data_IF_829216949241
#
_entry.id   IF_829216949241
#
_cell.length_a   1.000
_cell.length_b   1.000
_cell.length_c   1.000
_cell.angle_alpha   90.00
_cell.angle_beta   90.00
_cell.angle_gamma   90.00
#
_symmetry.space_group_name_H-M   'P 1'
#
loop_
_entity.id
_entity.type
_entity.pdbx_description
1 polymer ?
#
# COMPACT_ATOMS: atom_id res chain seq x y z
N UNK A 1 4.43 14.49 16.97
CA UNK A 1 3.31 13.30 16.58
C UNK A 1 2.14 14.15 17.88
N UNK A 2 0.86 13.44 16.72
CA UNK A 2 -0.27 14.78 17.21
C UNK A 2 -0.95 14.07 18.33
N UNK A 3 -1.65 14.68 19.38
CA UNK A 3 -2.88 14.26 20.54
C UNK A 3 -3.87 13.08 20.14
N UNK A 4 -4.44 12.46 20.77
CA UNK A 4 -5.28 11.44 20.16
C UNK A 4 -6.28 12.31 19.78
N UNK A 5 -6.71 13.56 20.50
CA UNK A 5 -8.05 13.93 20.27
C UNK A 5 -7.65 14.69 18.63
N UNK A 6 -6.33 15.18 18.42
CA UNK A 6 -6.04 15.84 17.52
C UNK A 6 -6.52 14.97 16.13
N UNK A 7 -6.20 14.13 16.19
CA UNK A 7 -5.91 12.71 15.19
C UNK A 7 -7.73 12.41 14.97
N UNK A 8 -8.13 11.98 16.14
CA UNK A 8 -9.44 12.35 16.11
C UNK A 8 -10.31 12.79 15.19
N UNK A 9 -10.16 14.20 15.49
CA UNK A 9 -11.35 14.79 15.19
C UNK A 9 -10.28 15.31 13.57
N UNK A 10 -9.61 14.98 12.76
CA UNK A 10 -8.99 15.09 11.98
C UNK A 10 -9.40 13.59 10.84
N UNK A 11 -9.45 12.52 11.32
CA UNK A 11 -10.21 11.67 11.02
C UNK A 11 -12.11 11.42 11.20
N UNK A 12 -12.77 12.47 12.19
CA UNK A 12 -14.21 12.26 12.18
C UNK A 12 -14.37 13.43 10.53
N UNK A 13 -13.80 14.63 10.60
CA UNK A 13 -14.06 15.42 9.36
C UNK A 13 -13.59 14.39 8.19
N UNK A 14 -12.66 13.81 8.18
CA UNK A 14 -12.17 13.24 6.75
C UNK A 14 -12.82 11.82 6.60
N UNK A 15 -13.66 11.23 7.49
CA UNK A 15 -14.17 9.87 7.22
C UNK A 15 -16.04 10.52 7.38
N UNK A 16 -16.23 11.18 7.18
CA UNK A 16 -17.43 12.11 6.84
C UNK A 16 -18.01 11.87 5.44
N UNK A 17 -19.54 11.10 5.04
CA UNK A 17 -19.37 10.64 3.80
C UNK A 17 -19.87 12.00 2.90
N UNK A 18 -19.95 13.03 3.71
CA UNK A 18 -19.99 14.32 2.85
C UNK A 18 -18.91 14.99 2.63
N UNK A 19 -17.84 14.43 3.17
CA UNK A 19 -16.18 15.54 3.28
C UNK A 19 -15.59 15.46 1.58
N UNK A 20 -15.36 16.98 1.47
CA UNK A 20 -14.74 16.99 0.42
C UNK A 20 -15.59 17.09 -0.99
N UNK A 21 -17.08 17.35 -0.89
CA UNK A 21 -18.38 16.80 -1.69
C UNK A 21 -18.43 15.45 -1.88
N UNK A 22 -18.48 14.81 -1.16
CA UNK A 22 -18.60 13.41 -1.49
C UNK A 22 -17.48 12.65 -2.26
N UNK A 23 -16.66 12.78 -1.97
CA UNK A 23 -14.99 12.80 -2.91
C UNK A 23 -15.22 11.47 -2.65
N UNK A 24 -15.02 10.33 -1.65
CA UNK A 24 -15.13 8.70 -1.67
C UNK A 24 -15.87 8.11 -2.76
N UNK A 25 -17.32 8.32 -2.55
CA UNK A 25 -18.42 8.03 -2.92
C UNK A 25 -18.08 8.80 -4.51
N UNK A 26 -17.75 9.54 -5.28
CA UNK A 26 -17.69 10.15 -6.38
C UNK A 26 -15.93 9.16 -7.14
N UNK A 27 -15.12 8.82 -6.27
CA UNK A 27 -14.12 7.71 -6.70
C UNK A 27 -14.64 6.74 -6.56
N UNK A 28 -15.22 5.98 -5.62
CA UNK A 28 -15.85 4.73 -5.86
C UNK A 28 -16.91 4.11 -7.41
N UNK A 29 -17.67 5.75 -7.52
CA UNK A 29 -18.47 5.82 -9.06
C UNK A 29 -17.55 5.75 -10.24
N UNK A 30 -16.69 6.63 -9.99
CA UNK A 30 -15.75 6.73 -11.06
C UNK A 30 -15.16 5.06 -11.59
N UNK A 31 -14.16 4.66 -10.81
CA UNK A 31 -13.63 3.44 -10.31
C UNK A 31 -14.71 2.50 -11.08
N UNK A 32 -15.95 2.35 -10.45
CA UNK A 32 -17.13 1.08 -11.26
C UNK A 32 -17.34 1.51 -12.31
N UNK A 33 -17.09 3.06 -13.14
CA UNK A 33 -17.74 3.34 -14.44
C UNK A 33 -17.25 3.27 -15.44
N UNK A 34 -15.17 3.69 -15.66
CA UNK A 34 -14.51 3.64 -15.84
C UNK A 34 -13.95 1.92 -16.42
N UNK A 35 -13.53 1.95 -17.83
CA UNK A 35 -13.20 0.61 -18.17
C UNK A 35 -11.44 0.50 -18.36
N UNK A 36 -10.54 0.31 -18.42
CA UNK A 36 -9.13 0.24 -18.58
C UNK A 36 -8.41 1.77 -18.55
N UNK A 37 -9.16 2.55 -17.96
CA UNK A 37 -8.88 3.49 -17.12
C UNK A 37 -9.94 4.97 -17.72
N UNK A 38 -10.32 4.43 -19.25
CA UNK A 38 -11.22 5.08 -19.91
C UNK A 38 -12.29 5.26 -19.40
N UNK A 39 -13.20 6.72 -19.29
CA UNK A 39 -14.77 6.89 -18.93
C UNK A 39 -15.69 6.64 -20.26
N UNK A 40 -16.62 6.38 -20.22
CA UNK A 40 -17.73 6.41 -21.45
C UNK A 40 -18.11 7.70 -21.62
N UNK A 41 -18.72 8.36 -22.70
CA UNK A 41 -19.11 9.28 -23.28
C UNK A 41 -20.04 9.76 -22.58
N UNK A 42 -20.89 9.15 -21.71
CA UNK A 42 -22.02 9.24 -21.12
C UNK A 42 -21.76 9.34 -19.43
N UNK A 43 -20.51 9.05 -19.30
CA UNK A 43 -20.61 9.02 -18.16
C UNK A 43 -20.57 10.45 -17.13
N UNK A 44 -21.04 10.68 -16.15
CA UNK A 44 -21.03 11.81 -15.12
C UNK A 44 -19.57 12.28 -15.03
N UNK A 45 -20.09 13.71 -15.16
CA UNK A 45 -18.66 14.82 -14.87
C UNK A 45 -18.32 14.36 -13.71
N UNK A 46 -17.05 14.23 -13.91
CA UNK A 46 -15.93 14.14 -12.65
C UNK A 46 -15.09 15.20 -12.73
N UNK A 47 -14.57 15.52 -11.70
CA UNK A 47 -13.29 16.87 -11.82
C UNK A 47 -12.15 16.37 -11.56
N UNK A 48 -11.50 17.14 -13.06
CA UNK A 48 -10.02 17.04 -13.13
C UNK A 48 -8.90 16.26 -12.47
N UNK A 49 -9.30 17.17 -11.45
CA UNK A 49 -8.29 16.45 -9.83
C UNK A 49 -8.66 15.48 -9.11
N UNK A 50 -9.87 14.47 -9.27
CA UNK A 50 -10.16 13.68 -8.67
C UNK A 50 -9.35 12.86 -8.21
N UNK A 51 -8.07 12.37 -9.15
CA UNK A 51 -7.33 11.50 -8.40
C UNK A 51 -6.74 11.65 -7.83
N UNK A 52 -6.38 13.60 -7.80
CA UNK A 52 -5.25 13.42 -6.89
C UNK A 52 -5.87 13.97 -5.60
N UNK A 53 -6.92 14.05 -5.64
CA UNK A 53 -7.86 14.75 -4.47
C UNK A 53 -8.34 13.62 -3.43
N UNK A 54 -8.24 12.22 -4.32
CA UNK A 54 -8.57 11.17 -3.83
C UNK A 54 -7.16 10.49 -3.19
N UNK A 55 -6.16 10.72 -3.47
CA UNK A 55 -4.79 10.06 -3.39
C UNK A 55 -4.15 11.03 -2.12
N UNK A 56 -4.29 12.68 -2.04
CA UNK A 56 -4.08 13.60 -0.62
C UNK A 56 -4.65 12.41 0.01
N UNK A 57 -6.49 12.58 0.13
CA UNK A 57 -7.49 12.29 1.19
C UNK A 57 -7.15 10.62 1.54
N UNK A 58 -7.00 9.66 0.76
CA UNK A 58 -6.37 8.74 1.17
C UNK A 58 -5.19 8.25 1.92
N UNK A 59 -3.93 9.02 1.23
CA UNK A 59 -3.01 9.11 2.09
C UNK A 59 -2.82 9.49 3.89
N UNK A 60 -3.64 11.01 3.69
CA UNK A 60 -3.66 11.55 4.82
C UNK A 60 -4.64 11.08 6.08
N UNK A 61 -5.61 9.94 5.72
CA UNK A 61 -6.32 9.25 6.50
C UNK A 61 -5.36 7.53 6.84
N UNK A 62 -4.99 7.12 5.98
CA UNK A 62 -3.90 5.99 6.15
C UNK A 62 -2.82 6.61 7.27
N UNK A 63 -2.19 7.58 6.90
CA UNK A 63 -1.01 8.34 8.32
C UNK A 63 -1.98 8.29 9.28
N UNK A 64 -3.12 9.54 9.46
CA UNK A 64 -3.62 9.57 10.73
C UNK A 64 -4.11 8.29 11.40
N UNK A 65 -4.75 7.16 10.69
CA UNK A 65 -4.81 5.57 10.96
C UNK A 65 -3.49 5.09 11.62
N UNK A 66 -2.36 5.12 11.22
CA UNK A 66 -0.81 4.16 11.32
C UNK A 66 -0.90 5.34 12.78
N UNK A 67 -1.20 6.42 13.16
CA UNK A 67 -0.65 7.34 14.04
C UNK A 67 -1.52 6.82 15.28
N UNK A 68 -2.78 6.60 14.92
CA UNK A 68 -4.21 6.78 16.12
C UNK A 68 -3.44 5.36 16.27
N UNK A 69 -3.20 4.21 15.77
CA UNK A 69 -3.26 2.79 16.14
C UNK A 69 -1.56 2.73 17.21
N UNK A 70 -0.74 3.05 16.79
CA UNK A 70 0.14 3.23 17.07
C UNK A 70 -0.09 3.70 19.03
N UNK A 71 -0.32 4.78 18.86
CA UNK A 71 -1.07 5.40 20.29
C UNK A 71 -2.21 4.36 21.18
N UNK A 72 -3.01 4.20 20.32
CA UNK A 72 -4.51 3.32 20.83
C UNK A 72 -4.47 2.31 19.92
N UNK A 73 -4.45 1.11 19.84
CA UNK A 73 -4.54 0.15 18.77
C UNK A 73 -6.14 -0.20 18.61
N UNK A 74 -7.27 -0.60 20.36
CA UNK A 74 -8.16 -0.52 20.05
C UNK A 74 -9.29 0.70 19.91
N UNK A 75 -8.35 1.97 19.67
CA UNK A 75 -9.69 3.10 19.19
C UNK A 75 -10.86 2.85 18.33
N UNK A 76 -11.86 3.54 18.05
CA UNK A 76 -12.84 3.08 17.50
C UNK A 76 -12.68 3.22 16.10
N UNK A 77 -12.19 4.43 15.72
CA UNK A 77 -11.65 4.80 14.47
C UNK A 77 -10.77 4.19 13.85
N UNK A 78 -10.06 3.41 14.43
CA UNK A 78 -8.70 2.53 13.46
C UNK A 78 -9.11 2.16 12.21
N UNK A 79 -10.19 1.55 12.73
CA UNK A 79 -11.10 0.32 11.45
C UNK A 79 -11.97 0.98 10.28
N UNK A 80 -12.37 1.79 10.72
CA UNK A 80 -13.24 2.69 10.22
C UNK A 80 -11.97 3.30 8.82
N UNK A 81 -10.75 3.96 9.63
CA UNK A 81 -10.16 4.65 8.75
C UNK A 81 -9.31 4.10 7.67
N UNK A 82 -8.79 2.50 8.75
CA UNK A 82 -7.94 1.77 7.16
C UNK A 82 -8.90 1.47 6.29
N UNK A 83 -10.20 0.96 6.60
CA UNK A 83 -11.07 0.82 5.57
C UNK A 83 -11.42 1.94 4.32
N UNK A 84 -11.50 3.01 4.95
CA UNK A 84 -11.84 4.44 4.11
C UNK A 84 -10.60 4.50 2.99
N UNK A 85 -9.29 4.14 4.03
CA UNK A 85 -8.40 4.79 2.99
C UNK A 85 -7.73 3.35 2.10
N UNK A 86 -7.98 2.54 2.30
CA UNK A 86 -8.26 1.35 1.27
C UNK A 86 -8.88 1.23 0.22
N UNK A 87 -10.15 1.74 0.58
CA UNK A 87 -11.59 2.22 -0.76
C UNK A 87 -10.80 3.10 -1.54
N UNK A 88 -10.66 3.89 -0.83
CA UNK A 88 -10.01 5.55 -1.52
C UNK A 88 -8.44 5.05 -2.78
N UNK A 89 -7.46 3.88 -2.13
CA UNK A 89 -6.97 3.32 -2.68
C UNK A 89 -7.20 2.57 -3.99
N UNK A 90 -7.97 1.58 -3.31
CA UNK A 90 -8.89 0.65 -4.52
C UNK A 90 -9.01 1.41 -5.72
N UNK A 91 -10.36 2.66 -5.43
CA UNK A 91 -10.67 3.23 -6.47
C UNK A 91 -9.53 4.16 -6.79
N UNK A 92 -8.54 4.62 -7.02
CA UNK A 92 -7.75 4.73 -7.42
C UNK A 92 -6.90 3.64 -8.74
N UNK A 93 -7.19 2.55 -8.35
CA UNK A 93 -6.59 1.49 -9.40
C UNK A 93 -7.85 0.49 -9.94
N UNK A 94 -8.84 0.14 -9.07
CA UNK A 94 -10.06 -0.42 -9.97
C UNK A 94 -9.89 0.17 -11.48
N UNK A 95 -10.35 -0.78 -12.41
CA UNK A 95 -10.60 -0.77 -13.74
C UNK A 95 -10.11 0.29 -14.62
N UNK A 96 -8.87 0.86 -13.71
CA UNK A 96 -7.78 1.80 -14.18
C UNK A 96 -7.51 1.20 -15.45
N UNK A 97 -6.20 2.07 -15.74
CA UNK A 97 -5.40 2.20 -16.82
C UNK A 97 -4.14 0.92 -16.27
N UNK A 98 -4.06 -0.32 -17.06
CA UNK A 98 -3.59 -1.68 -16.39
C UNK A 98 -2.14 -1.30 -16.68
N UNK A 99 -1.58 -0.25 -17.27
CA UNK A 99 -0.24 0.15 -17.90
C UNK A 99 0.35 1.15 -16.37
N UNK A 100 -0.42 1.84 -15.77
CA UNK A 100 -0.27 2.75 -14.85
C UNK A 100 0.89 2.04 -13.85
N UNK A 101 2.28 2.94 -14.05
CA UNK A 101 3.11 2.39 -13.26
C UNK A 101 2.86 2.53 -11.38
N UNK A 102 2.46 3.27 -11.34
CA UNK A 102 1.63 3.36 -9.46
C UNK A 102 0.61 1.97 -9.25
N UNK A 103 0.12 1.61 -10.20
CA UNK A 103 -1.04 1.01 -9.89
C UNK A 103 -0.93 -0.64 -9.25
N UNK A 104 0.56 -1.21 -9.31
CA UNK A 104 1.01 -2.42 -8.24
C UNK A 104 1.31 -1.78 -6.76
N UNK A 105 1.68 0.01 -6.79
CA UNK A 105 1.97 0.29 -5.37
C UNK A 105 0.52 0.33 -4.47
N UNK A 106 -0.69 1.25 -5.56
CA UNK A 106 -1.45 1.67 -4.90
C UNK A 106 -2.45 0.59 -4.24
N UNK A 107 -2.06 -0.39 -4.96
CA UNK A 107 -3.11 -1.51 -4.78
C UNK A 107 -2.68 -2.42 -3.92
N UNK A 108 -1.32 -2.91 -3.16
CA UNK A 108 -0.33 -3.05 -2.49
C UNK A 108 -0.87 -2.35 -1.01
N UNK A 109 -1.24 -0.66 -1.25
CA UNK A 109 -1.60 -0.03 -0.08
C UNK A 109 -3.29 -0.28 0.69
N UNK A 110 -3.46 -0.71 -0.87
CA UNK A 110 -5.09 -1.20 -0.79
C UNK A 110 -5.41 -2.08 0.33
N UNK A 111 -4.76 -3.49 -0.25
CA UNK A 111 -4.51 -4.91 0.40
C UNK A 111 -3.79 -4.60 1.28
N UNK A 112 -2.61 -3.42 2.28
CA UNK A 112 -2.38 -3.85 3.25
C UNK A 112 -3.66 -3.15 4.31
N UNK A 113 -4.01 -1.93 4.19
CA UNK A 113 -4.93 -0.92 4.77
C UNK A 113 -6.33 -1.63 5.12
N UNK A 114 -6.90 -2.85 4.19
CA UNK A 114 -7.80 -3.69 4.49
C UNK A 114 -7.60 -4.43 5.23
N UNK A 115 -6.24 -5.09 5.24
CA UNK A 115 -5.91 -6.48 6.56
C UNK A 115 -5.31 -5.47 7.27
N UNK A 116 -5.08 -4.51 8.04
CA UNK A 116 -5.53 -3.91 8.73
C UNK A 116 -6.59 -3.20 9.92
N UNK A 117 -7.56 -3.18 9.07
CA UNK A 117 -8.75 -2.82 9.12
C UNK A 117 -9.89 -4.04 9.15
N UNK A 118 -8.99 -5.61 9.74
CA UNK A 118 -9.58 -6.45 9.70
C UNK A 118 -10.56 -7.12 8.22
N UNK A 119 -10.28 -6.44 7.10
CA UNK A 119 -10.94 -6.78 6.09
C UNK A 119 -10.30 -7.53 5.19
N UNK A 120 -9.68 -8.97 5.85
CA UNK A 120 -8.35 -9.86 5.19
C UNK A 120 -9.10 -10.37 3.92
N UNK A 121 -10.58 -10.83 4.08
CA UNK A 121 -10.90 -11.54 2.42
C UNK A 121 -11.18 -10.52 1.64
N UNK A 122 -11.11 -9.38 1.71
CA UNK A 122 -11.27 -8.39 1.22
C UNK A 122 -9.94 -7.67 0.48
N UNK A 123 -8.55 -7.84 1.44
CA UNK A 123 -7.68 -7.52 1.14
C UNK A 123 -6.78 -8.40 -0.10
N UNK A 124 -7.41 -10.11 0.59
CA UNK A 124 -6.96 -11.44 -0.32
C UNK A 124 -7.57 -11.08 -1.94
N UNK A 125 -8.98 -10.86 -1.94
CA UNK A 125 -9.88 -10.86 -3.13
C UNK A 125 -9.05 -9.60 -4.20
N UNK A 126 -8.25 -8.65 -3.86
CA UNK A 126 -7.14 -7.57 -4.68
C UNK A 126 -6.08 -8.50 -4.94
N UNK A 127 -5.51 -9.75 -4.86
CA UNK A 127 -4.59 -9.97 -5.71
C UNK A 127 -4.62 -11.47 -6.19
N UNK A 128 -5.30 -11.32 -7.45
CA UNK A 128 -5.88 -12.49 -8.13
C UNK A 128 -4.71 -13.33 -8.80
N UNK A 129 -4.42 -14.70 -8.59
CA UNK A 129 -3.44 -15.12 -9.26
C UNK A 129 -2.54 -15.04 -10.67
N UNK A 130 -3.90 -14.89 -11.53
CA UNK A 130 -3.56 -14.15 -12.80
C UNK A 130 -3.48 -13.08 -13.11
N UNK A 131 -3.16 -12.06 -12.46
CA UNK A 131 -2.84 -10.96 -12.42
C UNK A 131 -1.46 -10.23 -12.13
N UNK A 132 -1.16 -10.96 -10.84
CA UNK A 132 -0.05 -11.29 -9.51
C UNK A 132 1.26 -10.84 -10.98
N UNK A 133 1.63 -11.79 -11.84
CA UNK A 133 2.43 -11.51 -12.87
C UNK A 133 2.94 -10.36 -13.69
N UNK A 134 1.74 -9.52 -13.44
CA UNK A 134 1.62 -8.60 -14.80
C UNK A 134 1.77 -7.15 -13.45
N UNK A 135 1.88 -7.12 -12.34
CA UNK A 135 1.49 -6.24 -11.65
C UNK A 135 3.35 -5.67 -11.54
N UNK A 136 3.41 -4.23 -11.25
CA UNK A 136 4.41 -3.65 -11.32
C UNK A 136 4.74 -3.48 -10.06
N UNK A 137 5.63 -4.02 -8.97
CA UNK A 137 6.00 -4.22 -7.87
C UNK A 137 6.83 -4.04 -7.51
N UNK A 138 7.69 -3.34 -6.57
CA UNK A 138 8.94 -3.27 -5.87
C UNK A 138 8.65 -4.68 -4.89
N UNK A 139 10.37 -5.56 -4.92
CA UNK A 139 10.05 -6.33 -4.10
C UNK A 139 9.94 -6.29 -2.56
N UNK A 140 9.69 -4.94 -2.07
CA UNK A 140 9.22 -4.72 -0.84
C UNK A 140 7.40 -4.97 -0.95
N UNK A 141 6.52 -4.33 -1.85
CA UNK A 141 5.61 -4.93 -2.27
C UNK A 141 5.43 -6.17 -2.69
N UNK A 142 6.22 -6.88 -2.98
CA UNK A 142 5.89 -8.04 -3.48
C UNK A 142 5.91 -8.96 -2.46
N UNK A 143 6.83 -8.72 -1.14
CA UNK A 143 6.73 -9.37 0.11
C UNK A 143 5.47 -9.03 1.12
N UNK A 144 5.12 -8.00 1.10
CA UNK A 144 3.41 -7.49 1.69
C UNK A 144 2.43 -8.03 1.13
N UNK A 145 2.66 -7.95 -0.26
CA UNK A 145 1.19 -9.02 -1.18
C UNK A 145 1.45 -10.69 -0.24
N UNK A 146 2.91 -11.15 -0.21
CA UNK A 146 2.99 -12.62 0.01
C UNK A 146 2.36 -13.17 1.40
N UNK A 147 2.94 -11.62 2.62
CA UNK A 147 1.99 -11.76 3.67
C UNK A 147 0.68 -11.31 3.73
N UNK A 148 0.24 -10.76 3.45
CA UNK A 148 -1.68 -10.42 2.93
C UNK A 148 -2.22 -11.85 2.57
N UNK A 149 -1.37 -12.71 1.23
CA UNK A 149 -1.81 -14.04 1.19
C UNK A 149 -1.71 -15.25 1.82
N UNK A 150 -1.09 -14.83 3.24
CA UNK A 150 -0.09 -15.91 3.67
C UNK A 150 0.75 -17.27 3.01
N UNK A 151 1.72 -16.43 1.74
CA UNK A 151 2.30 -17.10 1.10
C UNK A 151 3.95 -17.03 1.63
N UNK A 152 3.90 -18.04 2.57
CA UNK A 152 5.61 -17.50 3.36
C UNK A 152 6.13 -18.40 2.73
N UNK A 153 6.07 -19.56 1.67
CA UNK A 153 7.40 -19.84 0.60
C UNK A 153 7.76 -18.60 -0.37
N UNK A 154 6.49 -17.78 -1.45
CA UNK A 154 7.30 -17.04 -1.78
C UNK A 154 7.92 -15.60 -1.02
N UNK A 155 7.52 -15.48 -0.18
CA UNK A 155 7.56 -14.55 0.96
C UNK A 155 9.38 -14.65 1.38
N UNK A 156 9.80 -15.61 1.77
CA UNK A 156 11.30 -16.15 2.08
C UNK A 156 12.01 -16.79 0.77
N UNK A 157 11.36 -16.91 -0.77
CA UNK A 157 11.77 -17.05 -1.35
C UNK A 157 12.41 -16.03 -2.16
N UNK A 158 11.62 -14.19 -2.06
CA UNK A 158 11.82 -12.79 -2.25
C UNK A 158 13.15 -12.35 -1.92
N UNK A 159 12.47 -12.56 -0.01
CA UNK A 159 13.72 -11.70 0.93
C UNK A 159 15.08 -12.94 0.59
N UNK A 160 15.15 -13.85 0.12
CA UNK A 160 16.48 -14.78 -0.01
C UNK A 160 17.25 -14.34 -1.15
N UNK A 161 16.34 -13.86 -1.99
CA UNK A 161 16.82 -13.51 -3.24
C UNK A 161 17.44 -11.93 -3.54
N UNK A 162 16.78 -11.22 -2.70
CA UNK A 162 16.97 -9.80 -2.03
C UNK A 162 18.35 -10.03 -1.55
N UNK A 163 18.49 -10.02 -0.21
CA UNK A 163 19.40 -10.29 0.58
C UNK A 163 20.65 -10.99 0.11
N UNK A 164 20.72 -12.66 -0.98
CA UNK A 164 21.97 -12.77 -1.13
C UNK A 164 22.50 -12.46 -2.30
N UNK A 165 22.08 -11.29 -3.16
CA UNK A 165 21.69 -10.31 -4.41
C UNK A 165 23.00 -10.10 -4.03
N UNK A 166 24.65 -9.90 -4.62
CA UNK A 166 25.36 -8.93 -4.44
C UNK A 166 25.24 -7.55 -4.18
N UNK A 167 24.48 -7.41 -5.98
CA UNK A 167 24.43 -6.48 -6.42
C UNK A 167 23.55 -5.48 -5.34
N UNK A 168 22.53 -5.87 -4.17
CA UNK A 168 22.15 -5.37 -3.06
C UNK A 168 23.23 -5.20 -1.85
N UNK A 169 24.48 -5.78 -2.39
CA UNK A 169 25.18 -5.42 -0.97
C UNK A 169 25.70 -4.09 -0.38
N UNK A 170 26.14 -3.44 1.12
CA UNK A 170 26.84 -2.59 1.14
C UNK A 170 27.72 -1.70 0.57
N UNK A 171 28.25 -2.62 0.30
CA UNK A 171 29.65 -2.78 -0.47
C UNK A 171 30.00 -2.28 -2.01
N UNK A 172 28.60 -2.81 -2.73
CA UNK A 172 28.38 -2.51 -4.10
C UNK A 172 27.85 -1.22 -4.03
N UNK A 173 26.90 -1.18 -3.21
CA UNK A 173 26.02 0.38 -3.04
C UNK A 173 27.19 1.44 -2.77
N UNK A 174 27.78 1.62 -1.82
CA UNK A 174 29.04 2.17 -1.62
C UNK A 174 29.94 2.45 -2.92
N UNK A 175 30.46 1.44 -3.69
CA UNK A 175 30.91 1.94 -4.73
C UNK A 175 30.29 2.44 -5.99
N UNK A 176 29.09 2.04 -6.38
CA UNK A 176 27.95 2.47 -7.04
C UNK A 176 27.82 4.57 -6.59
N UNK A 177 27.82 4.64 -5.32
CA UNK A 177 27.94 5.19 -5.06
C UNK A 177 28.59 6.52 -5.12
N UNK A 178 29.99 5.92 -5.16
CA UNK A 178 31.61 6.56 -5.26
C UNK A 178 32.10 6.83 -6.43
N UNK A 179 31.53 6.11 -7.65
CA UNK A 179 31.66 6.46 -9.26
C UNK A 179 30.50 6.95 -9.91
N UNK A 180 29.45 7.80 -8.34
CA UNK A 180 28.74 8.27 -9.16
C UNK A 180 27.60 7.33 -10.23
N UNK A 181 27.43 6.08 -10.52
CA UNK A 181 26.08 5.53 -10.92
C UNK A 181 24.95 5.41 -10.15
N UNK A 182 24.98 5.18 -8.99
CA UNK A 182 24.06 5.43 -7.60
C UNK A 182 24.00 6.81 -7.18
N UNK A 183 22.53 7.48 -7.03
CA UNK A 183 22.35 8.34 -6.38
C UNK A 183 21.84 7.67 -4.89
N UNK A 184 22.09 8.88 -3.86
CA UNK A 184 22.03 9.00 -2.62
C UNK A 184 20.55 8.61 -2.17
N UNK A 185 19.60 8.37 -2.86
CA UNK A 185 17.92 8.10 -3.30
C UNK A 185 17.97 6.76 -3.10
N UNK A 186 18.85 6.00 -4.35
CA UNK A 186 19.16 5.16 -4.59
C UNK A 186 19.74 4.06 -3.61
N UNK A 187 20.44 4.51 -2.88
CA UNK A 187 21.26 3.66 -1.83
C UNK A 187 20.47 3.38 -0.56
N UNK A 188 19.67 4.40 -0.55
CA UNK A 188 18.73 4.28 0.89
C UNK A 188 17.43 3.32 0.45
N UNK A 189 16.97 3.56 -0.52
CA UNK A 189 16.36 2.27 -1.28
C UNK A 189 16.44 1.19 -0.77
N UNK A 190 17.85 1.23 -1.33
CA UNK A 190 18.14 -0.50 -1.37
C UNK A 190 18.36 -0.99 0.56
N UNK A 191 19.15 0.29 1.12
CA UNK A 191 19.13 0.20 2.18
C UNK A 191 17.73 -0.04 3.36
N UNK A 192 16.75 0.62 2.97
CA UNK A 192 15.31 0.55 3.60
C UNK A 192 14.90 -0.99 2.70
N UNK A 193 14.79 -1.34 1.88
CA UNK A 193 14.41 -2.52 1.39
C UNK A 193 15.27 -4.09 2.14
N UNK A 194 16.48 -3.32 2.44
CA UNK A 194 17.34 -4.52 2.71
C UNK A 194 17.11 -4.68 4.40
N UNK A 195 16.40 -3.86 4.67
CA UNK A 195 16.05 -3.78 6.43
C UNK A 195 14.83 -4.37 6.57
N UNK A 196 13.78 -4.40 5.63
CA UNK A 196 12.55 -5.26 5.51
C UNK A 196 13.07 -6.44 5.55
N UNK A 197 13.58 -6.69 4.50
CA UNK A 197 13.73 -8.26 3.83
C UNK A 197 14.29 -9.19 5.12
N UNK A 198 15.38 -8.48 5.87
CA UNK A 198 16.35 -8.91 6.93
C UNK A 198 15.07 -9.77 8.36
N UNK A 199 14.38 -7.98 8.29
CA UNK A 199 12.81 -8.54 9.65
C UNK A 199 12.18 -9.28 8.87
N UNK A 200 11.64 -9.34 7.43
CA UNK A 200 10.97 -10.38 7.54
C UNK A 200 11.59 -12.32 7.57
N UNK A 201 12.95 -12.07 7.08
CA UNK A 201 13.53 -13.52 6.94
C UNK A 201 13.33 -13.65 8.62
N UNK A 202 13.15 -13.00 9.53
CA UNK A 202 13.42 -13.66 10.82
C UNK A 202 12.36 -13.74 11.56
N UNK A 203 11.47 -12.91 10.82
CA UNK A 203 10.07 -13.27 11.25
C UNK A 203 9.94 -14.46 11.29
N UNK A 204 9.70 -15.14 9.91
CA UNK A 204 9.30 -16.65 9.30
C UNK A 204 10.48 -17.32 9.90
N UNK A 205 11.69 -17.41 10.27
CA UNK A 205 12.28 -18.32 10.93
C UNK A 205 11.67 -18.34 12.18
N UNK A 206 11.34 -16.99 13.27
CA UNK A 206 10.65 -17.54 14.66
C UNK A 206 9.42 -18.27 14.37
N UNK A 207 8.59 -18.31 13.30
CA UNK A 207 7.45 -18.74 13.18
C UNK A 207 7.50 -20.17 12.98
N UNK A 208 8.81 -20.93 12.15
CA UNK A 208 9.06 -22.06 12.30
C UNK A 208 9.41 -22.54 13.27
N UNK A 209 10.18 -21.86 14.15
CA UNK A 209 10.69 -22.54 15.68
C UNK A 209 9.87 -22.56 16.64
N UNK A 210 9.00 -21.71 16.66
CA UNK A 210 7.74 -21.90 17.60
C UNK A 210 6.67 -22.91 17.52
N UNK A 211 6.22 -23.84 15.91
CA UNK A 211 5.53 -24.52 15.49
C UNK A 211 6.31 -26.22 15.54
N UNK A 212 7.61 -26.08 15.93
CA UNK A 212 8.20 -27.49 16.15
C UNK A 212 8.07 -28.44 17.35
#
# INVERSE_FOLDING_TARGET
MRSIEEIEALLEEALDGSARGRLVARGEARAIIRRNGVLPADAPQFSATIEADLGDHGFAILDAALELRSLDRSHALVRPAFQTAAKIMEALVRNGDPERTDRGFLRTVAGASYHLGSYAAVAFSLFPRSELPGLNVSPAEACLISLILRDFDSLLGISRRWLLNPDNSDLTMADQMQEGIATQSDVYAVAITSGMMRGLALYEFALKCEFR
#
